data_IF_660638430378
#
_entry.id   IF_660638430378
#
_cell.length_a   1.000
_cell.length_b   1.000
_cell.length_c   1.000
_cell.angle_alpha   90.00
_cell.angle_beta   90.00
_cell.angle_gamma   90.00
#
_symmetry.space_group_name_H-M   'P 1'
#
loop_
_entity.id
_entity.type
_entity.pdbx_description
1 polymer ?
#
# COMPACT_ATOMS: atom_id res chain seq x y z
N UNK A 1 -33.73 -18.23 15.19
CA UNK A 1 -32.73 -17.09 15.73
C UNK A 1 -33.75 -15.88 16.38
N UNK A 2 -33.54 -15.30 17.54
CA UNK A 2 -34.21 -14.67 18.11
C UNK A 2 -33.92 -12.98 17.32
N UNK A 3 -34.86 -11.85 16.56
CA UNK A 3 -34.49 -10.82 16.32
C UNK A 3 -33.18 -9.91 16.64
N UNK A 4 -33.37 -9.90 17.93
CA UNK A 4 -31.88 -9.33 18.89
C UNK A 4 -30.48 -10.38 18.52
N UNK A 5 -30.89 -11.73 18.36
CA UNK A 5 -29.24 -12.06 18.16
C UNK A 5 -28.59 -11.80 16.13
N UNK A 6 -30.16 -11.92 15.60
CA UNK A 6 -30.03 -11.73 14.28
C UNK A 6 -29.59 -9.91 14.09
N UNK A 7 -30.25 -9.26 14.82
CA UNK A 7 -29.21 -8.05 14.64
C UNK A 7 -28.56 -7.79 15.19
N UNK A 8 -27.63 -8.38 16.02
CA UNK A 8 -26.19 -8.38 17.13
C UNK A 8 -25.56 -9.51 15.64
N UNK A 9 -25.47 -9.95 15.18
CA UNK A 9 -24.49 -10.76 14.27
C UNK A 9 -24.50 -10.16 13.31
N UNK A 10 -25.04 -9.07 12.28
CA UNK A 10 -25.23 -8.40 11.69
C UNK A 10 -24.41 -7.18 12.04
N UNK A 11 -24.57 -6.87 13.03
CA UNK A 11 -23.75 -5.73 13.89
C UNK A 11 -22.40 -5.89 13.85
N UNK A 12 -22.05 -7.43 14.27
CA UNK A 12 -20.84 -7.43 14.22
C UNK A 12 -19.88 -8.10 12.69
N UNK A 13 -20.69 -8.43 11.52
CA UNK A 13 -20.47 -8.46 10.43
C UNK A 13 -20.29 -7.18 10.09
N UNK A 14 -20.72 -6.26 10.08
CA UNK A 14 -20.71 -4.71 9.42
C UNK A 14 -19.78 -4.35 10.16
N UNK A 15 -19.12 -4.20 11.33
CA UNK A 15 -17.77 -3.76 11.96
C UNK A 15 -16.69 -4.29 11.50
N UNK A 16 -16.66 -5.52 11.61
CA UNK A 16 -15.40 -5.95 11.08
C UNK A 16 -14.68 -5.95 9.79
N UNK A 17 -14.77 -5.31 9.00
CA UNK A 17 -13.96 -4.42 7.50
C UNK A 17 -13.32 -3.24 8.54
N UNK A 18 -14.35 -2.39 9.09
CA UNK A 18 -13.73 -1.09 9.89
C UNK A 18 -12.79 -1.34 10.62
N UNK A 19 -12.84 -2.27 11.49
CA UNK A 19 -11.73 -2.74 12.70
C UNK A 19 -10.68 -3.31 11.79
N UNK A 20 -10.88 -3.99 10.71
CA UNK A 20 -9.41 -4.35 9.79
C UNK A 20 -8.48 -3.01 9.35
N UNK A 21 -9.47 -2.45 8.76
CA UNK A 21 -9.09 -0.87 8.38
C UNK A 21 -8.55 -0.02 9.38
N UNK A 22 -8.83 0.35 10.48
CA UNK A 22 -8.49 0.92 11.47
C UNK A 22 -7.13 0.17 12.00
N UNK A 23 -6.83 -1.14 11.79
CA UNK A 23 -5.72 -1.95 12.08
C UNK A 23 -4.56 -1.53 11.27
N UNK A 24 -5.38 -1.80 10.21
CA UNK A 24 -3.66 -1.43 9.00
C UNK A 24 -3.46 -0.33 8.66
N UNK A 25 -4.56 0.39 8.71
CA UNK A 25 -3.67 2.12 9.13
C UNK A 25 -3.24 2.29 10.25
N UNK A 26 -3.07 2.18 11.29
CA UNK A 26 -2.96 2.27 12.45
C UNK A 26 -1.24 1.38 12.54
N UNK A 27 -1.05 0.17 11.94
CA UNK A 27 0.20 -0.30 11.74
C UNK A 27 0.68 0.36 10.69
N UNK A 28 0.21 1.15 9.51
CA UNK A 28 1.14 2.09 8.57
C UNK A 28 1.63 3.21 9.13
N UNK A 29 0.79 3.64 9.98
CA UNK A 29 1.31 4.85 10.92
C UNK A 29 2.17 4.58 11.72
N UNK A 30 2.23 3.50 12.62
CA UNK A 30 3.47 3.25 13.15
C UNK A 30 4.80 3.13 12.53
N UNK A 31 4.34 2.14 12.01
CA UNK A 31 5.63 1.42 10.61
C UNK A 31 6.56 3.08 10.32
N UNK A 32 5.31 4.09 9.23
CA UNK A 32 6.13 5.33 9.00
C UNK A 32 7.13 6.24 10.25
N UNK A 33 6.48 5.92 11.10
CA UNK A 33 7.52 6.81 12.81
C UNK A 33 8.88 6.08 12.27
N UNK A 34 9.32 4.76 12.08
CA UNK A 34 10.43 3.84 12.52
C UNK A 34 11.26 3.89 10.73
N UNK A 35 10.55 3.85 9.89
CA UNK A 35 10.74 3.22 8.44
C UNK A 35 12.14 3.91 8.15
N UNK A 36 12.46 4.81 8.48
CA UNK A 36 13.19 5.81 7.92
C UNK A 36 14.57 5.66 8.54
N UNK A 37 15.70 5.52 7.97
CA UNK A 37 16.86 5.73 8.87
C UNK A 37 17.66 7.32 8.98
N UNK A 38 17.48 7.84 10.44
CA UNK A 38 17.81 9.17 10.42
C UNK A 38 19.18 9.53 9.27
N UNK A 39 20.38 8.58 9.46
CA UNK A 39 21.93 9.15 9.32
C UNK A 39 21.81 9.10 7.59
N UNK A 40 20.31 9.05 7.07
CA UNK A 40 20.31 9.38 5.48
C UNK A 40 19.63 10.70 4.98
N UNK A 41 19.76 11.83 6.02
CA UNK A 41 18.55 13.01 6.55
C UNK A 41 19.52 14.04 6.85
N UNK A 42 20.88 13.77 6.81
CA UNK A 42 21.83 15.09 6.74
C UNK A 42 21.72 16.31 5.92
N UNK A 43 22.56 17.04 5.91
CA UNK A 43 22.36 18.56 5.39
C UNK A 43 22.95 17.71 4.11
N UNK A 44 24.24 17.02 3.57
CA UNK A 44 24.84 16.30 2.66
C UNK A 44 23.93 16.03 1.78
N UNK A 45 22.83 15.20 2.51
CA UNK A 45 21.53 14.28 1.67
C UNK A 45 20.82 15.21 1.22
N UNK A 46 20.11 15.83 1.90
CA UNK A 46 19.18 17.20 1.30
C UNK A 46 19.82 18.45 0.44
N UNK A 47 20.76 18.53 0.44
CA UNK A 47 21.34 19.19 -0.63
C UNK A 47 21.45 18.64 -1.69
N UNK A 48 22.08 17.16 -1.59
CA UNK A 48 22.45 16.60 -3.17
C UNK A 48 21.06 15.91 -3.87
N UNK A 49 19.77 15.83 -2.86
CA UNK A 49 18.40 14.94 -2.93
C UNK A 49 17.11 16.23 -2.74
N UNK A 50 17.84 17.55 -3.43
CA UNK A 50 16.71 18.36 -2.92
C UNK A 50 15.49 18.79 -3.67
N UNK A 51 15.74 17.66 -5.13
CA UNK A 51 14.83 17.85 -6.05
C UNK A 51 14.43 16.19 -6.58
N UNK A 52 12.94 15.82 -7.10
CA UNK A 52 12.48 14.67 -7.46
C UNK A 52 13.43 14.51 -8.92
N UNK A 53 14.02 14.91 -9.70
CA UNK A 53 14.66 15.05 -10.68
C UNK A 53 15.95 14.49 -10.32
N UNK A 54 16.85 14.93 -9.36
CA UNK A 54 17.84 14.42 -9.07
C UNK A 54 18.14 12.82 -8.34
N UNK A 55 17.13 12.82 -7.82
CA UNK A 55 16.76 11.76 -7.09
C UNK A 55 16.38 10.16 -8.46
N UNK A 56 15.29 11.09 -9.33
CA UNK A 56 14.92 9.93 -10.73
C UNK A 56 16.84 9.51 -11.25
N UNK A 57 17.32 10.86 -11.96
CA UNK A 57 18.45 10.54 -12.24
C UNK A 57 19.16 9.40 -11.48
N UNK A 58 19.87 9.95 -10.58
CA UNK A 58 20.39 9.01 -9.12
C UNK A 58 20.11 7.16 -9.35
N UNK A 59 18.58 7.29 -9.59
CA UNK A 59 17.89 6.11 -9.27
C UNK A 59 18.30 5.03 -10.92
N UNK A 60 18.22 6.11 -12.05
CA UNK A 60 18.74 4.96 -13.31
C UNK A 60 20.23 4.52 -13.12
N UNK A 61 21.06 5.68 -12.64
CA UNK A 61 22.27 4.91 -12.40
C UNK A 61 22.60 3.76 -11.38
N UNK A 62 21.67 4.02 -10.84
CA UNK A 62 21.64 2.77 -9.43
C UNK A 62 21.27 1.34 -10.01
N UNK A 63 19.67 1.55 -10.62
CA UNK A 63 19.03 0.45 -11.09
C UNK A 63 20.09 0.07 -12.01
N UNK A 64 21.24 0.95 -13.13
CA UNK A 64 21.66 0.22 -14.54
C UNK A 64 23.06 -0.62 -13.45
N UNK A 65 23.62 -0.07 -12.81
CA UNK A 65 25.00 -0.30 -12.17
C UNK A 65 24.88 -1.33 -11.18
N UNK A 66 23.14 -2.01 -10.61
CA UNK A 66 23.16 -2.95 -9.80
C UNK A 66 23.87 -2.64 -8.33
N UNK A 67 23.57 -1.20 -8.09
CA UNK A 67 24.49 -0.61 -6.75
C UNK A 67 23.47 -0.57 -5.33
N UNK A 68 23.35 -1.74 -4.68
CA UNK A 68 22.04 -1.60 -3.52
C UNK A 68 22.50 -0.73 -2.43
N UNK A 69 23.83 0.10 -2.32
CA UNK A 69 24.29 1.27 -1.45
C UNK A 69 23.57 2.43 -1.91
N UNK A 70 23.64 2.50 -3.67
CA UNK A 70 22.98 3.67 -3.65
C UNK A 70 21.87 3.79 -3.58
N UNK A 71 21.24 2.56 -3.83
CA UNK A 71 19.08 2.52 -3.80
C UNK A 71 19.30 2.04 -2.47
N UNK A 72 20.31 1.64 -1.21
CA UNK A 72 19.44 2.01 0.10
C UNK A 72 19.96 3.47 0.27
N UNK A 73 20.94 4.56 -0.17
CA UNK A 73 20.62 5.66 -0.13
C UNK A 73 19.50 6.18 -0.20
N UNK A 74 19.53 5.81 -1.40
CA UNK A 74 17.95 6.75 -2.42
C UNK A 74 16.52 6.86 -1.76
N UNK A 75 16.13 5.19 -1.00
CA UNK A 75 15.23 5.19 -0.52
C UNK A 75 15.43 5.80 0.94
N UNK A 76 16.50 5.89 1.77
CA UNK A 76 16.79 6.23 3.00
C UNK A 76 15.96 5.74 3.87
N UNK A 77 15.57 4.16 3.80
CA UNK A 77 15.08 3.30 4.65
C UNK A 77 15.79 2.63 5.44
N UNK A 78 15.47 2.25 6.90
CA UNK A 78 15.70 1.31 7.72
C UNK A 78 16.18 0.38 6.91
N UNK A 79 15.20 -0.47 6.48
CA UNK A 79 15.07 -2.09 5.78
C UNK A 79 14.90 -1.81 4.36
N UNK A 80 15.84 -1.20 3.38
CA UNK A 80 15.47 -1.12 2.25
C UNK A 80 14.64 -1.94 1.12
N UNK A 81 14.09 -1.59 0.50
CA UNK A 81 13.20 -2.71 -0.39
C UNK A 81 14.57 -2.96 -1.50
N UNK A 82 14.44 -4.02 -2.16
CA UNK A 82 15.23 -4.59 -3.45
C UNK A 82 14.44 -3.95 -4.77
N UNK A 83 14.96 -3.48 -5.72
CA UNK A 83 14.56 -3.44 -7.16
C UNK A 83 14.98 -4.45 -8.15
N UNK A 84 14.43 -4.90 -9.31
CA UNK A 84 14.88 -5.06 -10.33
C UNK A 84 15.63 -4.11 -11.29
N UNK A 85 16.93 -4.67 -11.21
CA UNK A 85 17.96 -4.27 -11.80
C UNK A 85 18.90 -4.59 -13.55
N UNK A 86 19.22 -3.71 -13.82
CA UNK A 86 19.33 -4.12 -15.04
C UNK A 86 20.00 -3.14 -15.73
N UNK A 87 21.41 -3.09 -17.19
CA UNK A 87 22.15 -2.17 -17.53
C UNK A 87 21.01 -1.59 -18.34
N UNK A 88 19.90 -2.62 -19.21
CA UNK A 88 19.14 -1.82 -19.73
C UNK A 88 18.15 -1.28 -19.92
N UNK A 89 17.88 -0.64 -18.22
CA UNK A 89 16.76 -0.11 -17.27
C UNK A 89 17.29 1.18 -18.11
N UNK A 90 16.17 2.19 -17.97
CA UNK A 90 16.36 3.81 -18.54
C UNK A 90 15.09 4.31 -18.07
N UNK A 91 15.25 5.81 -17.59
CA UNK A 91 14.32 6.73 -17.05
C UNK A 91 13.67 7.36 -18.70
N UNK A 92 12.50 7.08 -18.63
CA UNK A 92 11.72 7.42 -19.56
C UNK A 92 10.74 8.96 -19.84
N UNK A 93 10.12 8.83 -18.69
CA UNK A 93 9.37 10.33 -18.21
C UNK A 93 9.17 10.02 -17.14
N UNK A 94 8.57 11.27 -16.53
CA UNK A 94 7.49 11.63 -15.50
C UNK A 94 6.39 11.16 -15.85
N UNK A 95 5.64 9.83 -15.29
CA UNK A 95 4.17 9.32 -15.13
C UNK A 95 2.99 10.00 -14.70
N UNK A 96 3.28 10.39 -13.45
CA UNK A 96 2.16 10.69 -12.60
C UNK A 96 2.34 11.52 -11.23
N UNK A 97 1.95 12.55 -11.26
CA UNK A 97 1.92 13.45 -9.67
C UNK A 97 0.73 13.50 -9.21
N UNK A 98 0.80 13.23 -8.18
CA UNK A 98 -0.23 13.57 -6.85
C UNK A 98 0.38 14.60 -5.90
N UNK A 99 -0.80 14.63 -4.98
CA UNK A 99 -0.51 15.52 -3.48
C UNK A 99 1.09 15.16 -2.92
N UNK A 100 1.34 14.10 -2.94
CA UNK A 100 2.48 13.08 -1.69
C UNK A 100 3.57 12.88 -2.98
N UNK A 101 3.02 12.20 -3.78
CA UNK A 101 4.21 11.20 -4.80
C UNK A 101 4.26 11.67 -5.91
N UNK A 102 5.59 11.72 -6.82
CA UNK A 102 5.92 11.88 -7.96
C UNK A 102 6.75 10.81 -8.28
N UNK A 103 5.37 9.96 -9.75
CA UNK A 103 6.01 9.10 -10.04
C UNK A 103 6.87 8.85 -11.37
N UNK A 104 7.94 8.13 -11.29
CA UNK A 104 8.71 8.15 -12.78
C UNK A 104 8.60 6.60 -13.19
N UNK A 105 8.53 6.71 -14.70
CA UNK A 105 8.56 5.56 -15.66
C UNK A 105 9.50 5.11 -15.61
N UNK A 106 10.57 4.11 -15.54
CA UNK A 106 11.59 3.15 -15.94
C UNK A 106 11.14 2.03 -16.71
N UNK A 107 11.78 1.81 -17.94
CA UNK A 107 12.06 0.56 -19.45
C UNK A 107 12.63 -0.31 -18.56
N UNK A 108 12.64 -1.30 -19.10
CA UNK A 108 13.81 -2.04 -18.92
C UNK A 108 13.49 -3.22 -20.67
N UNK A 109 14.60 -2.16 -21.60
CA UNK A 109 14.45 -2.69 -22.81
C UNK A 109 14.70 -4.30 -23.45
N UNK A 110 15.45 -5.17 -22.15
CA UNK A 110 15.86 -6.46 -22.36
C UNK A 110 14.74 -7.14 -22.27
N UNK A 111 13.32 -6.70 -21.11
CA UNK A 111 12.52 -7.51 -20.65
C UNK A 111 11.13 -6.80 -21.20
N UNK A 112 11.21 -5.81 -21.94
CA UNK A 112 9.96 -5.01 -22.51
C UNK A 112 9.24 -4.94 -21.21
N UNK A 113 9.79 -4.54 -20.09
CA UNK A 113 8.61 -4.27 -18.81
C UNK A 113 8.54 -3.15 -18.16
N UNK A 114 7.85 -2.40 -17.80
CA UNK A 114 7.63 -0.88 -17.22
C UNK A 114 7.68 -0.82 -15.65
N UNK A 115 8.72 -0.14 -15.33
CA UNK A 115 9.02 -0.39 -13.62
C UNK A 115 8.43 1.32 -13.01
N UNK A 116 7.52 1.67 -12.81
CA UNK A 116 6.62 2.65 -11.99
C UNK A 116 7.90 2.92 -10.61
N UNK A 117 8.72 3.67 -9.95
CA UNK A 117 9.01 4.10 -9.32
C UNK A 117 8.73 5.85 -8.54
N UNK A 118 8.08 5.22 -7.21
CA UNK A 118 7.36 6.73 -6.46
C UNK A 118 8.63 7.30 -5.77
N UNK A 119 8.41 8.49 -6.09
CA UNK A 119 9.30 9.68 -5.14
C UNK A 119 8.39 10.42 -4.11
N UNK A 120 8.71 11.00 -2.77
CA UNK A 120 8.46 11.56 -2.09
C UNK A 120 9.57 12.57 -1.43
N UNK A 121 9.14 13.44 -0.88
CA UNK A 121 9.55 14.88 -0.06
C UNK A 121 9.47 14.15 1.37
N UNK A 122 10.47 14.28 2.32
CA UNK A 122 10.36 13.57 3.27
C UNK A 122 11.72 14.27 4.66
N UNK A 123 11.05 15.17 5.49
CA UNK A 123 12.28 16.16 5.98
C UNK A 123 13.12 17.04 5.20
N UNK A 124 12.41 17.29 4.21
CA UNK A 124 13.38 18.49 2.95
C UNK A 124 14.31 17.78 2.20
N UNK A 125 14.11 16.38 2.30
CA UNK A 125 14.66 15.17 0.99
C UNK A 125 13.51 14.26 0.19
N UNK A 126 13.73 14.54 -1.00
CA UNK A 126 13.11 13.48 -1.64
C UNK A 126 14.06 12.36 -1.88
N UNK A 127 12.93 11.43 -2.03
CA UNK A 127 13.58 9.66 -1.53
C UNK A 127 12.78 8.87 -2.63
N UNK A 128 13.13 8.05 -2.57
CA UNK A 128 12.43 6.81 -3.76
C UNK A 128 11.64 6.07 -2.44
N UNK A 129 10.47 6.36 -2.97
CA UNK A 129 9.25 5.06 -1.82
C UNK A 129 8.84 4.08 -2.90
N UNK A 130 9.79 2.82 -2.00
CA UNK A 130 8.79 1.71 -2.50
C UNK A 130 7.34 1.18 -2.10
N UNK A 131 6.61 0.53 -2.75
CA UNK A 131 5.19 0.35 -2.42
C UNK A 131 4.94 -0.74 -1.01
N UNK A 132 5.18 -0.47 -0.25
CA UNK A 132 5.32 -1.07 0.94
C UNK A 132 3.93 -0.58 1.68
N UNK A 133 3.83 -0.80 2.84
CA UNK A 133 2.53 -0.84 3.92
C UNK A 133 1.82 0.98 4.08
N UNK A 134 3.13 1.42 4.30
CA UNK A 134 3.28 3.09 3.92
C UNK A 134 2.52 3.72 3.00
N UNK A 135 3.75 3.23 1.75
CA UNK A 135 2.78 3.91 0.67
C UNK A 135 1.69 3.40 0.08
N UNK A 136 1.00 2.03 0.35
CA UNK A 136 -0.26 1.48 0.02
C UNK A 136 -1.25 2.61 1.15
N UNK A 137 -0.86 2.82 2.32
CA UNK A 137 -2.12 3.69 3.15
C UNK A 137 -2.08 4.91 2.55
N UNK A 138 -0.66 6.20 1.88
CA UNK A 138 -0.66 7.35 2.03
C UNK A 138 -1.09 7.44 0.93
N UNK A 139 -1.00 6.72 -0.15
CA UNK A 139 -0.73 6.82 -1.59
C UNK A 139 -2.71 7.19 -1.84
N UNK A 140 -3.65 6.02 -1.13
CA UNK A 140 -4.92 6.03 -0.51
C UNK A 140 -5.74 4.93 -1.30
N UNK A 141 -4.74 4.21 -1.97
CA UNK A 141 -4.36 2.59 -2.91
C UNK A 141 -5.28 1.99 -2.09
N UNK A 142 -5.12 1.81 -0.42
CA UNK A 142 -6.34 0.89 0.39
C UNK A 142 -7.30 0.99 0.27
N UNK A 143 -7.95 2.42 -0.27
CA UNK A 143 -9.89 2.73 -0.18
C UNK A 143 -10.27 1.78 -0.94
N UNK A 144 -9.77 1.46 -2.59
CA UNK A 144 -10.45 0.61 -3.33
C UNK A 144 -10.38 -0.50 -3.06
N UNK A 145 -9.20 -1.11 -2.61
CA UNK A 145 -9.13 -2.57 -2.03
C UNK A 145 -9.87 -3.01 -0.20
N UNK A 146 -9.82 -2.05 0.26
CA UNK A 146 -10.81 -1.93 1.34
C UNK A 146 -12.77 -2.14 0.58
N UNK A 147 -13.15 -0.52 -0.04
CA UNK A 147 -14.49 -0.99 -0.65
C UNK A 147 -14.54 -2.49 -0.63
N UNK A 148 -14.21 -3.20 -1.75
CA UNK A 148 -13.88 -4.07 -2.54
C UNK A 148 -13.72 -5.36 -1.94
N UNK A 149 -13.52 -5.42 -0.72
CA UNK A 149 -13.19 -6.40 0.64
C UNK A 149 -14.54 -5.98 1.07
N UNK A 150 -14.97 -5.33 1.93
CA UNK A 150 -15.85 -4.20 2.61
C UNK A 150 -17.44 -5.50 1.96
N UNK A 151 -17.73 -4.39 1.21
CA UNK A 151 -19.10 -4.90 -0.24
C UNK A 151 -19.11 -6.69 -0.64
N UNK A 152 -17.78 -7.60 -0.35
CA UNK A 152 -17.38 -8.82 -0.54
C UNK A 152 -18.19 -9.57 0.65
N UNK A 153 -17.51 -9.13 1.91
CA UNK A 153 -17.97 -9.21 3.32
C UNK A 153 -19.22 -9.32 3.79
N UNK A 154 -19.74 -8.09 3.64
CA UNK A 154 -21.11 -7.81 3.60
C UNK A 154 -21.89 -8.60 2.70
N UNK A 155 -22.02 -8.53 1.74
CA UNK A 155 -22.52 -9.70 0.65
C UNK A 155 -22.59 -11.22 1.49
N UNK A 156 -21.65 -11.73 1.46
CA UNK A 156 -21.32 -12.91 2.38
C UNK A 156 -22.15 -13.02 3.67
N UNK A 157 -22.34 -12.22 4.62
CA UNK A 157 -22.63 -12.23 6.21
C UNK A 157 -23.94 -11.80 5.81
N UNK A 158 -24.58 -11.09 4.79
CA UNK A 158 -26.19 -11.21 4.77
C UNK A 158 -26.24 -12.49 4.08
N UNK A 159 -26.15 -12.92 3.36
CA UNK A 159 -26.65 -14.37 2.70
C UNK A 159 -26.60 -15.27 4.12
N UNK A 160 -25.08 -15.53 4.67
CA UNK A 160 -25.20 -16.25 5.92
C UNK A 160 -26.52 -16.56 6.98
N UNK A 161 -26.86 -14.88 7.15
CA UNK A 161 -27.66 -14.58 7.93
C UNK A 161 -29.04 -15.17 7.46
N UNK A 162 -29.25 -14.19 5.93
CA UNK A 162 -30.33 -14.96 5.56
C UNK A 162 -30.53 -16.90 5.75
N UNK A 163 -29.31 -17.62 5.14
CA UNK A 163 -29.65 -18.91 5.23
C UNK A 163 -30.17 -19.35 6.38
N UNK A 164 -29.04 -18.71 7.44
CA UNK A 164 -29.31 -19.48 8.98
C UNK A 164 -30.80 -19.25 9.62
N UNK A 165 -31.37 -17.64 9.18
CA UNK A 165 -32.60 -18.05 9.35
C UNK A 165 -33.60 -18.57 8.73
N UNK A 166 -33.34 -18.85 7.15
CA UNK A 166 -34.37 -20.06 6.27
C UNK A 166 -33.88 -21.25 6.99
N UNK A 167 -33.38 -21.57 6.93
CA UNK A 167 -33.13 -23.13 7.93
C UNK A 167 -33.92 -23.13 8.97
N UNK A 168 -33.37 -22.22 9.91
CA UNK A 168 -34.46 -21.59 11.85
C UNK A 168 -35.40 -22.01 10.99
N UNK A 169 -36.12 -21.85 10.23
CA UNK A 169 -37.78 -21.42 10.07
C UNK A 169 -38.14 -22.39 9.38
N UNK A 170 -37.27 -23.02 8.61
CA UNK A 170 -37.83 -24.52 7.93
C UNK A 170 -38.27 -25.65 9.01
N UNK A 171 -37.24 -25.31 9.95
CA UNK A 171 -37.42 -26.60 11.32
C UNK A 171 -38.26 -26.56 11.66
N UNK A 172 -39.17 -25.03 12.25
CA UNK A 172 -39.86 -24.75 12.98
C UNK A 172 -41.01 -25.34 12.16
N UNK A 173 -41.30 -25.15 11.06
CA UNK A 173 -42.31 -25.42 10.36
C UNK A 173 -42.55 -26.86 10.24
N UNK A 174 -41.46 -27.59 10.20
CA UNK A 174 -41.27 -29.09 9.97
C UNK A 174 -41.93 -29.89 10.71
N UNK A 175 -41.69 -28.64 12.40
CA UNK A 175 -41.58 -29.79 13.37
C UNK A 175 -42.88 -29.63 14.37
N UNK A 176 -44.09 -28.78 13.76
CA UNK A 176 -45.43 -28.44 13.46
C UNK A 176 -45.93 -29.98 13.60
N UNK A 177 -47.01 -30.99 14.62
CA UNK A 177 -47.51 -31.87 14.10
C UNK A 177 -49.16 -31.45 13.40
#
# INVERSE_FOLDING_TARGET
MTAKAAFRSLLVVGLIPFVLLGLVVTAARVYGLVRYDPAYFGETYTARYNNPGAVARALESALQAEDPSLLAELQGLRWPATFATGPTITWVQLWERTDRYVTYLYFDMSRYEPYPHHVEEVRGRWVVSPPDLYYFVESGAYKSVFLTFALIWWAAGVLTVALAYLFSTSERLGAQP
#
